data_IF_738818729137
#
_entry.id   IF_738818729137
#
_cell.length_a   1.000
_cell.length_b   1.000
_cell.length_c   1.000
_cell.angle_alpha   90.00
_cell.angle_beta   90.00
_cell.angle_gamma   90.00
#
_symmetry.space_group_name_H-M   'P 1'
#
loop_
_entity.id
_entity.type
_entity.pdbx_description
1 polymer ?
#
# COMPACT_ATOMS: atom_id res chain seq x y z
N UNK A 1 -4.82 -38.15 8.31
CA UNK A 1 -5.72 -36.77 9.08
C UNK A 1 -5.48 -35.51 8.98
N UNK A 2 -6.56 -34.86 8.20
CA UNK A 2 -6.52 -33.46 8.36
C UNK A 2 -6.06 -32.43 8.52
N UNK A 3 -5.36 -31.72 7.59
CA UNK A 3 -4.93 -30.27 7.95
C UNK A 3 -6.39 -29.65 7.92
N UNK A 4 -6.35 -28.79 9.06
CA UNK A 4 -7.58 -27.98 9.65
C UNK A 4 -7.26 -26.64 9.33
N UNK A 5 -7.60 -26.22 7.98
CA UNK A 5 -8.25 -25.07 7.64
C UNK A 5 -7.09 -23.85 7.76
N UNK A 6 -7.22 -22.75 6.21
CA UNK A 6 -6.89 -21.78 6.33
C UNK A 6 -6.98 -20.62 6.82
N UNK A 7 -6.30 -20.45 7.51
CA UNK A 7 -6.35 -18.66 8.11
C UNK A 7 -6.70 -17.89 6.78
N UNK A 8 -7.91 -17.01 6.91
CA UNK A 8 -8.02 -15.91 6.61
C UNK A 8 -6.57 -15.32 6.06
N UNK A 9 -6.21 -14.81 4.53
CA UNK A 9 -5.36 -13.75 4.37
C UNK A 9 -5.70 -12.84 5.01
N UNK A 10 -5.78 -11.98 6.52
CA UNK A 10 -5.56 -10.68 6.84
C UNK A 10 -5.72 -9.75 5.69
N UNK A 11 -6.65 -9.32 4.97
CA UNK A 11 -6.51 -8.44 4.16
C UNK A 11 -6.70 -6.74 5.09
N UNK A 12 -6.08 -7.03 6.52
CA UNK A 12 -5.73 -5.59 6.94
C UNK A 12 -4.59 -5.13 6.27
N UNK A 13 -4.55 -3.89 6.29
CA UNK A 13 -3.57 -2.96 5.74
C UNK A 13 -2.57 -3.35 6.83
N UNK A 14 -1.17 -3.19 6.45
CA UNK A 14 0.12 -3.67 7.17
C UNK A 14 0.36 -2.32 8.69
N UNK A 15 0.07 -2.86 9.35
CA UNK A 15 -0.29 -1.56 10.86
C UNK A 15 0.97 -0.95 10.62
N UNK A 16 0.17 0.58 10.57
CA UNK A 16 0.37 2.15 10.52
C UNK A 16 0.99 2.22 11.60
N UNK A 17 2.19 3.18 11.15
CA UNK A 17 2.99 3.86 12.09
C UNK A 17 1.99 4.49 13.29
N UNK A 18 0.83 5.31 12.63
CA UNK A 18 -0.04 5.81 12.98
C UNK A 18 -0.73 4.61 14.23
N UNK A 19 -0.76 3.76 14.11
CA UNK A 19 -1.71 2.77 15.22
C UNK A 19 -0.87 2.34 16.25
N UNK A 20 0.65 2.25 15.85
CA UNK A 20 1.33 2.02 16.50
C UNK A 20 1.82 3.12 17.31
N UNK A 21 1.59 3.89 16.90
CA UNK A 21 2.05 5.63 17.96
C UNK A 21 0.21 5.56 18.62
N UNK A 22 -0.35 5.10 18.24
CA UNK A 22 -2.22 5.48 19.21
C UNK A 22 -2.21 4.60 20.18
N UNK A 23 -1.35 3.23 20.17
CA UNK A 23 -1.07 2.05 21.23
C UNK A 23 -0.50 2.64 22.15
N UNK A 24 0.71 3.14 21.75
CA UNK A 24 1.99 3.34 22.75
C UNK A 24 1.67 4.85 23.76
N UNK A 25 0.59 6.05 22.63
CA UNK A 25 0.04 6.42 24.15
C UNK A 25 -0.80 6.07 24.98
N UNK A 26 -1.74 4.95 24.48
CA UNK A 26 -3.25 4.91 25.23
C UNK A 26 -2.47 3.89 26.62
N UNK A 27 -1.77 3.14 25.95
CA UNK A 27 -0.49 2.52 27.09
C UNK A 27 0.46 3.33 28.30
N UNK A 28 0.68 4.75 27.20
CA UNK A 28 1.34 5.47 28.48
C UNK A 28 0.44 6.47 29.02
N UNK A 29 -0.52 6.61 29.39
CA UNK A 29 -1.96 7.23 30.01
C UNK A 29 -2.05 6.45 31.02
N UNK A 30 -2.37 5.07 30.36
CA UNK A 30 -2.63 3.74 31.29
C UNK A 30 -1.29 3.76 32.61
N UNK A 31 -0.38 3.92 32.29
CA UNK A 31 0.67 3.79 33.29
C UNK A 31 0.99 4.98 34.11
N UNK A 32 0.94 6.43 33.39
CA UNK A 32 1.10 7.08 34.03
C UNK A 32 -0.18 7.34 35.22
N UNK A 33 -1.65 7.08 34.92
CA UNK A 33 -2.91 6.86 35.57
C UNK A 33 -2.47 6.27 36.87
N UNK A 34 -1.77 4.95 36.87
CA UNK A 34 -1.26 4.22 38.04
C UNK A 34 -0.11 4.95 38.18
N UNK A 35 0.99 5.34 38.57
CA UNK A 35 1.38 6.39 39.12
C UNK A 35 0.64 7.29 39.60
N UNK A 36 0.11 8.22 39.13
CA UNK A 36 -0.43 9.02 39.80
C UNK A 36 -1.51 8.46 41.24
N UNK A 37 -2.46 7.18 40.85
CA UNK A 37 -2.59 6.49 42.05
C UNK A 37 -1.76 6.29 43.20
N UNK A 38 -0.45 5.84 42.78
CA UNK A 38 0.32 5.19 43.69
C UNK A 38 0.88 6.48 44.43
N UNK A 39 1.07 7.50 43.78
CA UNK A 39 1.72 9.03 44.41
C UNK A 39 0.46 9.69 45.38
N UNK A 40 -0.92 8.86 45.06
CA UNK A 40 -1.56 9.63 46.36
C UNK A 40 -1.64 8.58 47.36
N UNK A 41 -1.73 7.17 47.34
CA UNK A 41 -1.75 6.36 48.07
C UNK A 41 -0.14 6.28 49.28
N UNK A 42 1.24 6.83 48.57
CA UNK A 42 2.36 6.95 49.15
C UNK A 42 1.91 7.91 49.95
N UNK A 43 1.16 9.14 49.87
CA UNK A 43 0.90 10.36 50.55
C UNK A 43 0.53 9.93 51.23
N UNK A 44 -0.65 9.43 51.16
CA UNK A 44 -1.41 8.73 52.73
C UNK A 44 -0.76 8.31 53.26
N UNK A 45 0.57 6.73 53.31
CA UNK A 45 0.55 6.55 53.87
C UNK A 45 2.08 7.14 54.97
N UNK A 46 2.94 7.96 53.90
CA UNK A 46 3.54 9.16 54.52
C UNK A 46 2.93 9.95 55.84
N UNK A 47 1.96 10.16 55.47
CA UNK A 47 0.82 10.99 56.65
C UNK A 47 0.32 10.03 57.92
N UNK A 48 0.06 9.02 57.17
CA UNK A 48 -0.07 7.83 58.38
C UNK A 48 1.09 7.37 59.68
N UNK A 49 2.27 7.13 58.80
CA UNK A 49 3.74 6.98 59.31
C UNK A 49 3.83 8.45 60.48
N UNK A 50 3.86 9.61 59.94
CA UNK A 50 3.47 10.87 60.87
C UNK A 50 3.03 10.54 62.25
N UNK A 51 1.95 10.49 62.00
CA UNK A 51 0.52 10.48 63.30
C UNK A 51 0.45 8.97 63.77
N UNK A 52 1.23 7.95 63.11
CA UNK A 52 1.53 6.72 64.38
C UNK A 52 2.97 6.75 65.16
N UNK A 53 2.80 6.56 66.42
CA UNK A 53 3.42 5.97 66.71
C UNK A 53 4.79 5.10 66.82
N UNK A 54 6.16 4.96 66.73
CA UNK A 54 7.01 4.22 66.67
C UNK A 54 7.00 2.84 67.28
N UNK A 55 6.64 1.87 66.49
CA UNK A 55 6.68 0.22 67.00
C UNK A 55 5.38 -0.37 65.70
N UNK A 56 5.44 -1.50 66.30
CA UNK A 56 5.28 -2.90 65.15
C UNK A 56 4.16 -2.20 63.94
N UNK A 57 3.06 -1.18 64.20
CA UNK A 57 1.93 -0.73 63.79
C UNK A 57 2.69 0.49 62.60
N UNK A 58 3.75 0.80 63.06
CA UNK A 58 4.05 1.70 62.10
C UNK A 58 4.98 1.04 61.11
N UNK A 59 5.51 0.12 61.81
CA UNK A 59 6.41 -0.43 60.78
C UNK A 59 5.59 -1.34 59.92
N UNK A 60 4.62 -1.93 60.18
CA UNK A 60 3.56 -2.25 59.13
C UNK A 60 2.92 -1.70 58.15
N UNK A 61 3.14 -0.21 58.54
CA UNK A 61 2.33 0.70 57.13
C UNK A 61 3.59 1.13 56.37
N UNK A 62 4.70 1.53 57.25
CA UNK A 62 5.91 1.27 56.53
C UNK A 62 6.18 0.14 55.22
N UNK A 63 5.94 -0.70 55.70
CA UNK A 63 6.17 -2.28 54.83
C UNK A 63 5.17 -2.18 53.46
N UNK A 64 3.85 -1.93 53.92
CA UNK A 64 2.97 -1.44 52.88
C UNK A 64 3.82 -0.36 51.84
N UNK A 65 3.94 0.99 52.13
CA UNK A 65 4.27 1.80 51.60
C UNK A 65 5.89 1.68 50.80
N UNK A 66 6.74 0.88 51.21
CA UNK A 66 7.56 -0.17 50.24
C UNK A 66 6.84 -0.96 49.56
N UNK A 67 5.76 -1.38 49.72
CA UNK A 67 5.61 -2.24 48.16
C UNK A 67 4.79 -1.66 47.17
N UNK A 68 4.24 -0.21 47.90
CA UNK A 68 3.55 0.69 46.88
C UNK A 68 5.06 1.59 45.66
N UNK A 69 6.00 1.68 47.02
CA UNK A 69 6.82 2.67 46.28
C UNK A 69 7.69 1.87 45.30
N UNK A 70 7.74 0.64 45.33
CA UNK A 70 8.26 -0.71 44.67
C UNK A 70 7.49 -0.73 42.99
N UNK A 71 6.14 -0.25 43.36
CA UNK A 71 5.39 -0.62 42.38
C UNK A 71 5.65 0.13 41.23
N UNK A 72 5.33 1.84 41.82
CA UNK A 72 5.70 2.54 41.48
C UNK A 72 6.72 2.85 40.61
N UNK A 73 7.93 2.42 41.29
CA UNK A 73 8.99 2.48 40.46
C UNK A 73 9.40 1.72 39.08
N UNK A 74 8.84 0.44 39.50
CA UNK A 74 8.83 -0.40 38.20
C UNK A 74 7.54 0.19 36.77
N UNK A 75 6.54 1.17 37.15
CA UNK A 75 5.66 2.04 36.58
C UNK A 75 6.13 2.64 36.00
N UNK A 76 7.36 3.51 36.68
CA UNK A 76 8.24 4.74 36.00
C UNK A 76 9.08 3.91 35.00
N UNK A 77 9.18 3.19 35.22
CA UNK A 77 10.60 2.55 34.36
C UNK A 77 9.40 1.92 33.04
N UNK A 78 8.52 1.45 33.04
CA UNK A 78 7.78 1.28 31.72
C UNK A 78 7.18 2.64 31.20
N UNK A 79 6.97 3.33 31.93
CA UNK A 79 6.87 4.90 31.25
C UNK A 79 8.33 5.39 30.53
N UNK A 80 9.24 5.12 31.07
CA UNK A 80 10.08 5.43 30.70
C UNK A 80 11.07 4.60 29.03
N UNK A 81 10.47 3.51 29.02
CA UNK A 81 10.50 2.73 28.29
C UNK A 81 9.81 3.05 27.02
N UNK A 82 8.50 3.20 27.21
CA UNK A 82 7.54 3.81 26.62
C UNK A 82 7.86 5.21 25.94
N UNK A 83 8.64 6.04 26.73
CA UNK A 83 9.22 7.57 25.87
C UNK A 83 10.60 7.16 24.89
N UNK A 84 10.96 5.83 25.29
CA UNK A 84 11.62 5.82 24.30
C UNK A 84 11.29 5.08 22.70
N UNK A 85 10.38 4.55 23.00
CA UNK A 85 9.56 3.65 21.47
C UNK A 85 8.71 5.18 20.85
N UNK A 86 8.30 5.98 22.03
CA UNK A 86 7.48 6.90 20.89
C UNK A 86 8.79 7.75 20.46
N UNK A 87 9.90 8.53 20.73
CA UNK A 87 10.82 9.09 20.32
C UNK A 87 11.57 7.76 19.21
N UNK A 88 11.57 6.94 18.62
CA UNK A 88 12.09 6.07 17.95
C UNK A 88 10.75 6.15 16.66
N UNK A 89 9.97 5.93 17.26
CA UNK A 89 8.72 6.21 16.20
C UNK A 89 8.79 7.35 15.97
N UNK A 90 8.88 8.29 16.77
CA UNK A 90 8.75 10.11 15.81
C UNK A 90 9.63 10.08 15.01
N UNK A 91 10.85 9.46 15.04
CA UNK A 91 12.17 9.28 14.07
C UNK A 91 11.67 9.07 12.64
N UNK A 92 11.25 7.73 13.24
CA UNK A 92 10.38 7.03 11.81
C UNK A 92 9.70 7.64 10.87
N UNK A 93 8.83 8.16 11.86
CA UNK A 93 7.56 8.67 10.82
C UNK A 93 8.51 10.01 10.43
N UNK A 94 9.11 10.67 10.77
CA UNK A 94 9.82 12.04 10.17
C UNK A 94 10.36 11.56 8.74
N UNK A 95 10.86 10.28 9.15
CA UNK A 95 11.84 9.71 7.91
C UNK A 95 10.89 9.69 6.78
N UNK A 96 9.54 8.67 7.12
CA UNK A 96 8.53 8.17 6.51
C UNK A 96 8.24 9.32 5.51
N UNK A 97 7.75 10.65 6.01
CA UNK A 97 7.35 11.74 5.66
C UNK A 97 8.41 12.27 4.57
N UNK A 98 9.53 12.77 5.14
CA UNK A 98 10.38 13.04 4.34
C UNK A 98 10.82 12.33 2.88
N UNK A 99 10.81 10.81 3.08
CA UNK A 99 10.53 9.94 1.96
C UNK A 99 9.53 10.07 0.95
N UNK A 100 8.59 10.28 1.65
CA UNK A 100 7.14 10.35 1.01
C UNK A 100 7.12 11.97 -0.33
N UNK A 101 7.45 12.92 0.70
CA UNK A 101 7.69 14.24 -0.08
C UNK A 101 9.21 14.16 -1.31
N UNK A 102 9.89 13.29 -1.04
CA UNK A 102 10.94 13.14 -2.28
C UNK A 102 10.27 12.64 -3.10
N UNK A 103 9.43 11.66 -2.87
CA UNK A 103 9.06 10.64 -3.51
C UNK A 103 7.03 11.61 -4.32
N UNK A 104 7.13 12.34 -4.13
CA UNK A 104 5.56 13.38 -4.73
C UNK A 104 6.64 14.67 -5.22
N UNK A 105 7.83 15.07 -4.39
CA UNK A 105 8.78 16.45 -5.68
C UNK A 105 9.35 15.48 -6.75
N UNK A 106 9.72 14.22 -6.83
CA UNK A 106 9.91 13.77 -8.06
C UNK A 106 9.19 13.57 -9.09
N UNK A 107 7.90 13.16 -8.51
CA UNK A 107 6.38 12.87 -9.76
C UNK A 107 5.48 14.18 -10.35
N UNK A 108 6.15 15.28 -9.48
CA UNK A 108 5.77 16.64 -9.85
C UNK A 108 6.67 17.17 -10.88
N UNK A 109 8.05 16.60 -10.76
CA UNK A 109 8.99 17.70 -11.68
C UNK A 109 8.83 16.20 -12.92
N UNK A 110 8.54 15.55 -12.67
CA UNK A 110 8.12 14.50 -14.15
C UNK A 110 7.00 14.63 -14.97
N UNK A 111 5.93 15.62 -14.05
CA UNK A 111 4.60 15.85 -14.72
C UNK A 111 5.10 17.79 -15.59
N UNK A 112 6.07 17.64 -14.60
CA UNK A 112 6.01 19.48 -15.20
C UNK A 112 7.10 19.51 -16.48
N UNK A 113 8.00 18.41 -16.80
CA UNK A 113 8.93 17.88 -17.54
C UNK A 113 7.47 17.53 -18.79
N UNK A 114 7.01 16.59 -18.60
CA UNK A 114 5.81 16.02 -19.39
C UNK A 114 4.64 17.13 -19.96
N UNK A 115 4.97 17.90 -19.20
CA UNK A 115 3.64 19.29 -19.71
C UNK A 115 4.36 20.65 -20.41
N UNK A 116 5.78 20.50 -20.38
CA UNK A 116 6.85 21.28 -21.24
C UNK A 116 7.20 20.98 -21.76
N UNK A 117 7.48 19.23 -22.25
CA UNK A 117 7.08 18.79 -23.57
C UNK A 117 5.77 18.73 -24.44
N UNK A 118 4.64 18.86 -24.16
CA UNK A 118 3.65 18.58 -24.51
C UNK A 118 3.42 20.19 -25.11
N UNK A 119 3.96 21.14 -24.27
CA UNK A 119 3.72 22.56 -24.69
C UNK A 119 4.63 22.59 -26.08
N UNK A 120 5.92 22.20 -25.68
CA UNK A 120 6.60 22.38 -27.34
C UNK A 120 6.16 21.59 -28.68
N UNK A 121 5.41 20.04 -28.22
CA UNK A 121 4.56 19.61 -28.91
C UNK A 121 3.85 20.74 -29.58
N UNK A 122 3.09 20.87 -28.96
CA UNK A 122 1.81 22.14 -29.47
C UNK A 122 2.64 23.10 -30.24
N UNK A 123 3.61 23.79 -29.71
CA UNK A 123 4.05 24.98 -30.24
C UNK A 123 5.00 24.51 -31.84
N UNK A 124 5.58 23.30 -31.66
CA UNK A 124 5.68 22.55 -33.05
C UNK A 124 4.56 21.88 -33.98
N UNK A 125 3.76 21.54 -33.21
CA UNK A 125 2.48 21.48 -34.61
C UNK A 125 1.56 22.79 -34.62
N UNK A 126 1.48 23.58 -34.00
CA UNK A 126 0.72 24.69 -34.01
C UNK A 126 1.37 25.53 -35.38
N UNK A 127 2.95 25.66 -35.65
CA UNK A 127 3.63 26.41 -36.11
C UNK A 127 3.59 25.41 -38.03
N UNK A 128 3.29 24.30 -37.50
CA UNK A 128 3.38 23.52 -38.60
C UNK A 128 1.18 23.63 -39.17
N UNK A 129 0.84 24.22 -38.59
CA UNK A 129 -0.71 24.14 -39.17
C UNK A 129 -0.67 25.53 -39.83
N UNK A 130 0.17 26.33 -39.74
CA UNK A 130 -0.09 27.95 -39.95
C UNK A 130 -0.37 27.56 -41.33
N UNK A 131 -1.91 27.50 -41.78
CA UNK A 131 -2.37 27.93 -43.48
C UNK A 131 -1.44 28.97 -44.46
N UNK A 132 -0.34 28.16 -45.40
CA UNK A 132 0.29 29.75 -45.70
C UNK A 132 -0.42 30.82 -46.32
N UNK A 133 -0.17 31.92 -45.66
CA UNK A 133 -1.06 33.25 -46.39
C UNK A 133 -1.49 33.30 -48.51
N UNK A 134 -1.03 32.06 -48.96
CA UNK A 134 -0.49 32.08 -50.59
C UNK A 134 -1.74 31.01 -50.19
N UNK A 135 -2.35 30.40 -49.80
CA UNK A 135 -3.93 29.75 -50.41
C UNK A 135 -4.68 30.53 -50.00
N UNK A 136 -5.79 30.92 -50.79
CA UNK A 136 -6.60 31.57 -51.38
C UNK A 136 -7.69 30.66 -50.98
N UNK A 137 -8.68 30.95 -49.72
CA UNK A 137 -9.84 30.02 -49.70
C UNK A 137 -10.76 29.88 -50.33
N UNK A 138 -10.92 30.70 -51.77
CA UNK A 138 -11.49 30.31 -52.92
C UNK A 138 -11.31 29.45 -53.53
N UNK A 139 -9.74 29.44 -53.73
CA UNK A 139 -8.87 28.30 -54.49
C UNK A 139 -9.50 27.02 -53.97
N UNK A 140 -9.75 26.98 -52.63
CA UNK A 140 -9.60 25.66 -51.72
C UNK A 140 -10.78 25.21 -51.66
N UNK A 141 -12.12 26.18 -51.51
CA UNK A 141 -13.52 25.96 -52.48
C UNK A 141 -13.89 25.73 -53.81
N UNK A 142 -13.12 26.13 -54.69
CA UNK A 142 -12.82 26.09 -56.14
C UNK A 142 -12.09 24.04 -56.48
N UNK A 143 -11.58 23.87 -55.35
CA UNK A 143 -11.19 22.22 -55.62
C UNK A 143 -12.21 21.46 -54.84
N UNK A 144 -12.60 21.60 -53.76
CA UNK A 144 -13.63 21.17 -52.78
C UNK A 144 -14.71 20.93 -53.71
N UNK A 145 -15.37 21.59 -54.91
CA UNK A 145 -16.61 22.06 -55.25
C UNK A 145 -16.40 20.35 -56.74
N UNK A 146 -14.53 21.18 -57.24
CA UNK A 146 -14.30 20.08 -58.07
C UNK A 146 -13.95 18.57 -57.87
N UNK A 147 -13.81 18.76 -56.72
CA UNK A 147 -13.82 17.24 -55.75
C UNK A 147 -15.23 16.70 -55.29
N UNK A 148 -16.24 17.65 -54.73
CA UNK A 148 -17.31 17.10 -54.78
C UNK A 148 -18.11 16.71 -56.57
N UNK A 149 -17.66 17.59 -57.35
CA UNK A 149 -18.28 16.97 -58.66
C UNK A 149 -17.69 15.91 -59.24
N UNK A 150 -16.26 15.54 -58.80
CA UNK A 150 -15.44 14.18 -59.01
C UNK A 150 -16.17 12.92 -58.30
N UNK A 151 -16.22 13.15 -57.01
CA UNK A 151 -16.89 12.43 -56.45
C UNK A 151 -18.62 12.00 -56.02
N UNK A 152 -19.01 13.06 -56.62
CA UNK A 152 -20.49 13.26 -56.55
C UNK A 152 -20.81 12.85 -57.80
N UNK A 153 -20.21 12.60 -58.60
CA UNK A 153 -20.45 11.63 -60.43
C UNK A 153 -20.65 10.36 -60.15
N UNK A 154 -19.95 9.57 -59.06
CA UNK A 154 -19.91 8.29 -58.43
C UNK A 154 -20.68 8.06 -56.99
N UNK A 155 -21.36 9.09 -55.80
CA UNK A 155 -22.06 8.67 -55.13
C UNK A 155 -23.23 9.46 -55.04
N UNK A 156 -24.68 9.66 -55.94
CA UNK A 156 -25.89 9.74 -55.80
C UNK A 156 -26.21 9.08 -54.14
N UNK A 157 -26.76 10.18 -53.61
CA UNK A 157 -27.62 10.08 -52.23
C UNK A 157 -26.86 9.73 -51.00
N UNK A 158 -26.33 10.60 -50.65
CA UNK A 158 -27.19 11.00 -48.65
C UNK A 158 -26.68 9.76 -47.83
N UNK A 159 -25.33 8.88 -48.15
CA UNK A 159 -25.11 8.12 -47.19
C UNK A 159 -23.96 8.95 -46.25
N UNK A 160 -24.31 8.99 -44.92
CA UNK A 160 -23.30 9.66 -44.00
C UNK A 160 -21.72 8.36 -43.89
N UNK A 161 -20.43 9.25 -43.81
CA UNK A 161 -19.53 8.50 -43.82
C UNK A 161 -19.72 7.22 -42.29
N UNK A 162 -19.05 5.70 -42.70
CA UNK A 162 -19.17 4.73 -42.21
C UNK A 162 -18.91 4.58 -40.50
N UNK A 163 -18.14 5.87 -40.28
CA UNK A 163 -17.52 6.57 -39.00
C UNK A 163 -18.81 7.26 -37.90
N UNK A 164 -19.52 8.14 -38.88
CA UNK A 164 -21.05 8.40 -38.33
C UNK A 164 -22.27 7.68 -38.21
N UNK A 165 -22.55 6.74 -38.67
CA UNK A 165 -23.69 6.09 -38.49
C UNK A 165 -24.32 6.10 -37.19
N UNK A 166 -25.04 6.41 -36.85
CA UNK A 166 -25.76 5.65 -35.08
C UNK A 166 -26.27 4.09 -34.91
N UNK A 167 -25.72 3.53 -35.43
CA UNK A 167 -26.92 2.05 -35.49
C UNK A 167 -26.01 0.79 -35.65
N UNK A 168 -24.61 0.98 -35.37
CA UNK A 168 -23.59 0.08 -35.06
C UNK A 168 -22.93 0.02 -34.32
N UNK A 169 -23.58 -0.06 -32.64
CA UNK A 169 -23.00 -0.91 -31.42
C UNK A 169 -21.70 -1.47 -32.16
N UNK A 170 -20.45 -1.83 -31.77
CA UNK A 170 -19.87 -3.02 -31.98
C UNK A 170 -20.25 -3.72 -30.65
N UNK A 171 -20.69 -5.37 -30.83
CA UNK A 171 -20.80 -6.18 -29.69
C UNK A 171 -19.61 -6.06 -29.04
N UNK A 172 -18.94 -5.18 -28.18
CA UNK A 172 -18.07 -5.20 -27.57
C UNK A 172 -17.68 -6.58 -26.82
N UNK A 173 -18.39 -7.63 -27.08
CA UNK A 173 -18.50 -8.80 -26.14
C UNK A 173 -17.70 -9.65 -27.23
N UNK A 174 -17.96 -9.68 -28.36
CA UNK A 174 -17.36 -10.69 -29.78
C UNK A 174 -15.94 -10.67 -30.11
N UNK A 175 -14.89 -9.77 -29.67
CA UNK A 175 -13.60 -9.44 -30.53
C UNK A 175 -12.57 -10.09 -29.23
N UNK A 176 -12.94 -10.39 -28.25
CA UNK A 176 -12.16 -10.75 -27.16
C UNK A 176 -12.06 -12.41 -27.51
N UNK A 177 -12.46 -13.21 -28.07
CA UNK A 177 -12.09 -14.44 -28.58
C UNK A 177 -10.46 -14.86 -29.03
N UNK A 178 -9.73 -13.97 -28.16
CA UNK A 178 -8.33 -15.09 -28.57
C UNK A 178 -8.72 -16.41 -28.72
N UNK A 179 -7.86 -16.73 -29.84
CA UNK A 179 -7.87 -18.19 -29.81
C UNK A 179 -7.25 -19.52 -28.60
N UNK A 180 -7.76 -19.96 -27.90
CA UNK A 180 -7.24 -21.41 -26.74
C UNK A 180 -6.70 -22.01 -27.75
N UNK A 181 -5.70 -22.46 -27.52
CA UNK A 181 -5.03 -23.34 -28.05
C UNK A 181 -5.36 -24.18 -27.34
N UNK A 182 -6.31 -24.59 -26.45
CA UNK A 182 -6.66 -26.37 -26.08
C UNK A 182 -7.69 -26.82 -27.40
N UNK A 183 -7.24 -27.33 -28.10
CA UNK A 183 -8.20 -29.00 -28.47
C UNK A 183 -7.31 -29.60 -29.20
N UNK A 184 -6.93 -30.70 -28.23
CA UNK A 184 -7.71 -31.37 -27.83
C UNK A 184 -7.86 -32.81 -28.23
N UNK A 185 -7.34 -33.97 -28.54
CA UNK A 185 -7.44 -35.05 -28.38
C UNK A 185 -7.48 -35.84 -27.86
N UNK A 186 -8.78 -37.32 -27.72
CA UNK A 186 -8.92 -37.66 -26.39
C UNK A 186 -8.08 -39.24 -26.55
N UNK A 187 -7.51 -40.36 -25.54
CA UNK A 187 -7.64 -41.34 -25.24
C UNK A 187 -7.14 -42.34 -25.80
N UNK A 188 -6.55 -44.32 -25.81
CA UNK A 188 -7.01 -44.28 -24.59
C UNK A 188 -5.70 -44.93 -24.03
N UNK A 189 -5.75 -45.31 -22.50
CA UNK A 189 -5.42 -46.43 -21.80
C UNK A 189 -3.44 -46.91 -21.84
N UNK A 190 -3.13 -47.09 -20.33
CA UNK A 190 -2.31 -48.12 -19.55
C UNK A 190 -0.96 -48.14 -20.02
N UNK A 191 0.07 -48.77 -18.52
CA UNK A 191 1.11 -49.29 -18.01
C UNK A 191 2.29 -48.92 -18.51
N UNK A 192 2.77 -48.59 -17.20
CA UNK A 192 3.93 -48.99 -16.46
C UNK A 192 5.26 -49.38 -17.16
N UNK A 193 6.79 -48.44 -17.16
CA UNK A 193 7.93 -49.83 -16.62
C UNK A 193 8.88 -48.25 -16.85
N UNK A 194 9.90 -48.45 -15.69
CA UNK A 194 11.31 -47.53 -15.77
C UNK A 194 11.63 -46.20 -16.23
N UNK A 195 11.93 -45.37 -15.08
CA UNK A 195 13.72 -45.72 -15.31
C UNK A 195 14.54 -44.92 -15.63
N UNK A 196 15.53 -44.17 -15.63
CA UNK A 196 16.80 -43.97 -16.16
C UNK A 196 16.72 -42.21 -15.51
N UNK A 197 17.28 -41.76 -14.09
CA UNK A 197 18.66 -41.97 -13.03
C UNK A 197 19.57 -41.77 -14.25
N UNK A 198 20.32 -40.23 -13.72
CA UNK A 198 22.03 -39.82 -13.79
C UNK A 198 22.03 -38.55 -13.14
N UNK A 199 23.05 -38.37 -12.62
CA UNK A 199 22.78 -38.29 -10.53
C UNK A 199 23.01 -37.03 -10.37
N UNK A 200 22.70 -36.45 -8.73
CA UNK A 200 23.07 -35.59 -8.36
C UNK A 200 22.62 -35.72 -6.49
N UNK A 201 22.64 -36.97 -6.18
CA UNK A 201 22.99 -37.71 -5.03
C UNK A 201 21.26 -37.41 -4.15
N UNK A 202 21.09 -38.47 -3.50
CA UNK A 202 19.99 -38.19 -2.60
C UNK A 202 20.50 -38.36 -0.58
N UNK A 203 19.60 -37.47 0.19
CA UNK A 203 20.08 -37.54 1.49
C UNK A 203 19.58 -38.84 1.99
N UNK A 204 20.84 -39.10 2.72
CA UNK A 204 20.90 -40.26 3.46
C UNK A 204 20.09 -40.30 5.33
N UNK A 205 19.40 -40.80 5.49
CA UNK A 205 19.05 -41.12 6.84
C UNK A 205 19.71 -41.58 7.76
N UNK A 206 19.86 -41.08 9.53
CA UNK A 206 20.77 -41.07 10.09
C UNK A 206 21.14 -42.33 11.11
N UNK A 207 21.62 -42.45 11.90
CA UNK A 207 22.42 -43.33 12.89
C UNK A 207 23.02 -42.84 14.15
N UNK A 208 22.56 -43.07 15.03
CA UNK A 208 23.31 -42.61 16.49
C UNK A 208 24.47 -43.90 17.31
N UNK A 209 25.33 -43.78 17.69
CA UNK A 209 26.50 -44.58 18.64
C UNK A 209 27.07 -44.87 18.18
N UNK A 210 28.54 -44.92 19.51
CA UNK A 210 29.43 -45.88 20.00
C UNK A 210 30.28 -46.45 19.63
N UNK A 211 31.66 -45.99 19.71
CA UNK A 211 32.41 -46.99 20.72
C UNK A 211 33.21 -45.96 21.09
#
# INVERSE_FOLDING_TARGET
>A
MKSVFGGKKNNDPPPSIQDASNNITKRGDTVEEKIKKLHVELNRYKEQIKKTRPGPAQEAVKARAMRALKQKRTYEGQRDMLYNQTFNLDQVHSAAVDIKDAQQTNLQDEMTDLMDASNEIEKTLGRSYNVPDDIDEDGLLGEHDALKADMGDETEADSVPSYLQPDKEPDLDAELNLPSASAGHTAPGRSNAQAEDKPGLPAVPGALLRG
#
